data_IF_153484323166
#
_entry.id   IF_153484323166
#
_cell.length_a   1.000
_cell.length_b   1.000
_cell.length_c   1.000
_cell.angle_alpha   90.00
_cell.angle_beta   90.00
_cell.angle_gamma   90.00
#
_symmetry.space_group_name_H-M   'P 1'
#
loop_
_entity.id
_entity.type
_entity.pdbx_description
1 polymer ?
#
# COMPACT_ATOMS: atom_id res chain seq x y z
N UNK A 1 1.29 1.05 -18.32
CA UNK A 1 1.62 -0.35 -17.96
C UNK A 1 0.88 -0.78 -19.56
N UNK A 2 1.60 -1.10 -20.29
CA UNK A 2 1.20 -1.29 -21.56
C UNK A 2 0.93 -2.69 -21.26
N UNK A 3 0.46 -3.67 -22.19
CA UNK A 3 0.26 -4.99 -22.20
C UNK A 3 -0.02 -5.60 -20.60
N UNK A 4 -0.29 -5.55 -19.50
CA UNK A 4 -0.83 -5.88 -18.68
C UNK A 4 -0.11 -6.75 -17.57
N UNK A 5 1.16 -6.35 -18.20
CA UNK A 5 2.43 -7.46 -18.18
C UNK A 5 2.18 -7.22 -16.13
N UNK A 6 2.15 -6.61 -15.69
CA UNK A 6 1.88 -6.51 -14.08
C UNK A 6 1.42 -5.09 -13.82
N UNK A 7 0.66 -5.19 -12.41
CA UNK A 7 -0.42 -4.08 -11.79
C UNK A 7 0.51 -3.81 -10.60
N UNK A 8 0.46 -2.48 -10.24
CA UNK A 8 0.70 -2.07 -8.73
C UNK A 8 -0.37 -1.77 -8.09
N UNK A 9 -0.29 -2.06 -7.28
CA UNK A 9 -1.57 -1.38 -6.24
C UNK A 9 -1.14 -1.13 -4.64
N UNK A 10 -1.82 -0.17 -4.21
CA UNK A 10 -1.13 0.35 -2.77
C UNK A 10 -3.00 0.80 -2.38
N UNK A 11 -2.77 1.02 -1.03
CA UNK A 11 -3.87 1.61 -0.33
C UNK A 11 -3.83 3.17 0.08
N UNK A 12 -5.31 3.54 0.26
CA UNK A 12 -5.57 4.67 0.96
C UNK A 12 -4.56 4.81 2.18
N UNK A 13 -4.72 3.70 3.01
CA UNK A 13 -3.55 3.62 4.61
C UNK A 13 -2.34 3.91 4.24
N UNK A 14 -1.61 3.73 2.69
CA UNK A 14 -0.60 3.59 2.99
C UNK A 14 -0.56 5.66 2.37
N UNK A 15 -1.00 5.91 1.86
CA UNK A 15 -1.18 6.90 1.66
C UNK A 15 -0.74 8.17 3.04
N UNK A 16 -1.85 7.87 3.53
CA UNK A 16 -2.23 8.64 5.32
C UNK A 16 -0.60 7.67 5.76
N UNK A 17 -0.04 6.85 6.00
CA UNK A 17 1.24 6.30 6.43
C UNK A 17 2.33 7.05 6.09
N UNK A 18 2.58 7.15 4.76
CA UNK A 18 3.78 7.85 4.40
C UNK A 18 3.59 9.38 4.55
N UNK A 19 2.44 9.82 4.88
CA UNK A 19 2.72 11.29 4.56
C UNK A 19 3.03 12.14 6.00
N UNK A 20 2.67 11.25 6.94
CA UNK A 20 3.00 11.70 8.80
C UNK A 20 4.13 11.87 8.67
N UNK A 21 5.21 11.40 8.45
CA UNK A 21 6.52 12.13 8.33
C UNK A 21 6.41 13.45 7.80
N UNK A 22 6.86 13.26 6.55
CA UNK A 22 7.15 14.89 6.07
C UNK A 22 5.92 15.99 6.28
N UNK A 23 4.87 15.45 6.80
CA UNK A 23 4.14 16.67 7.28
C UNK A 23 4.27 17.04 8.55
N UNK A 24 4.59 16.09 9.52
CA UNK A 24 4.96 16.58 10.72
C UNK A 24 6.05 17.03 10.74
N UNK A 25 7.32 17.10 9.86
CA UNK A 25 8.71 17.86 9.74
C UNK A 25 8.13 18.87 9.62
N UNK A 26 7.21 19.40 8.03
CA UNK A 26 7.39 20.34 7.17
C UNK A 26 7.73 20.64 5.95
N UNK A 27 8.17 18.95 5.80
CA UNK A 27 8.67 18.83 4.32
C UNK A 27 8.39 18.98 3.55
N UNK A 28 7.58 19.93 2.67
CA UNK A 28 6.73 20.33 1.76
C UNK A 28 7.41 19.48 0.53
N UNK A 29 8.53 19.67 0.32
CA UNK A 29 9.16 18.97 -1.07
C UNK A 29 8.68 17.30 -1.07
N UNK A 30 9.14 16.79 0.04
CA UNK A 30 9.03 15.33 0.28
C UNK A 30 7.48 15.00 0.37
N UNK A 31 6.75 15.87 0.71
CA UNK A 31 4.78 15.50 1.01
C UNK A 31 4.24 15.54 -0.33
N UNK A 32 4.83 16.05 -1.64
CA UNK A 32 4.43 16.43 -2.73
C UNK A 32 4.85 15.25 -3.49
N UNK A 33 6.17 14.71 -3.36
CA UNK A 33 6.84 13.64 -4.19
C UNK A 33 6.19 12.51 -4.17
N UNK A 34 5.42 12.10 -2.34
CA UNK A 34 4.98 11.34 -2.30
C UNK A 34 3.46 11.03 -2.70
N UNK A 35 2.95 12.46 -2.77
CA UNK A 35 1.48 12.58 -2.92
C UNK A 35 1.50 12.28 -4.49
N UNK A 36 2.49 12.95 -5.83
CA UNK A 36 2.79 12.54 -6.92
C UNK A 36 2.62 11.03 -7.07
N UNK A 37 3.78 10.71 -6.87
CA UNK A 37 3.90 9.37 -7.21
C UNK A 37 2.56 8.39 -6.55
N UNK A 38 1.87 8.71 -5.60
CA UNK A 38 0.53 7.85 -5.37
C UNK A 38 -0.82 8.00 -6.18
N UNK A 39 -0.96 9.57 -5.90
CA UNK A 39 -1.90 10.17 -7.14
C UNK A 39 -2.00 10.21 -8.37
N UNK A 40 -0.52 10.24 -9.08
CA UNK A 40 -0.31 10.67 -10.54
C UNK A 40 -0.41 9.22 -11.10
N UNK A 41 -1.10 8.52 -11.08
CA UNK A 41 -0.62 6.88 -12.03
C UNK A 41 -1.50 6.75 -12.80
N UNK A 42 -0.96 6.16 -14.04
CA UNK A 42 -1.52 5.33 -14.92
C UNK A 42 -1.48 3.43 -14.32
N UNK A 43 -0.57 3.70 -14.09
CA UNK A 43 0.23 2.19 -13.99
C UNK A 43 0.02 1.98 -12.05
N UNK A 44 -0.42 2.93 -11.42
CA UNK A 44 -0.73 2.24 -10.01
C UNK A 44 -2.23 2.46 -9.70
N UNK A 45 -2.56 1.58 -9.16
CA UNK A 45 -4.22 1.60 -8.49
C UNK A 45 -3.88 1.65 -7.10
N UNK A 46 -4.73 2.99 -6.61
CA UNK A 46 -5.13 2.92 -5.24
C UNK A 46 -6.23 2.52 -5.03
N UNK A 47 -6.14 2.02 -3.53
CA UNK A 47 -7.95 1.24 -3.31
C UNK A 47 -7.54 1.60 -1.72
N UNK A 48 -9.15 2.26 -1.91
CA UNK A 48 -9.50 2.69 -0.75
C UNK A 48 -10.14 1.84 -0.28
N UNK A 49 -9.58 1.95 1.38
CA UNK A 49 -10.47 0.93 3.12
C UNK A 49 -11.97 0.78 2.80
N UNK A 50 -12.40 -0.02 1.82
CA UNK A 50 -13.43 0.04 1.62
C UNK A 50 -14.51 -1.82 2.96
N UNK A 51 -15.62 -1.49 2.88
CA UNK A 51 -15.95 -2.77 3.59
C UNK A 51 -15.65 -3.88 3.38
N UNK A 52 -15.58 -4.14 2.05
CA UNK A 52 -15.01 -5.64 1.50
C UNK A 52 -13.71 -6.13 2.22
N UNK A 53 -12.61 -4.73 1.71
CA UNK A 53 -11.07 -5.19 2.43
C UNK A 53 -11.14 -5.09 4.15
N UNK A 54 -11.81 -4.42 4.99
CA UNK A 54 -12.28 -4.02 6.16
C UNK A 54 -12.33 -5.32 6.73
N UNK A 55 -13.47 -5.98 6.01
CA UNK A 55 -13.78 -7.49 6.62
C UNK A 55 -12.84 -8.25 6.19
N UNK A 56 -11.81 -8.63 5.31
CA UNK A 56 -10.93 -9.65 4.90
C UNK A 56 -10.07 -9.82 5.97
N UNK A 57 -9.56 -8.15 6.24
CA UNK A 57 -9.00 -7.70 7.24
C UNK A 57 -9.07 -8.03 8.94
N UNK A 58 -10.14 -8.77 9.02
CA UNK A 58 -10.86 -8.84 10.27
C UNK A 58 -10.53 -10.15 10.33
N UNK A 59 -11.04 -11.28 8.96
CA UNK A 59 -10.70 -12.72 9.15
C UNK A 59 -9.13 -13.10 9.05
N UNK A 60 -8.25 -12.19 8.28
CA UNK A 60 -6.70 -12.48 8.29
C UNK A 60 -6.70 -12.19 9.69
N UNK A 61 -7.08 -11.63 10.98
CA UNK A 61 -6.31 -10.83 11.72
C UNK A 61 -6.99 -12.09 13.15
N UNK A 62 -7.90 -12.97 12.62
CA UNK A 62 -9.27 -13.70 13.21
C UNK A 62 -8.10 -14.76 13.20
N UNK A 63 -7.58 -15.03 12.78
CA UNK A 63 -6.87 -16.46 12.09
C UNK A 63 -5.16 -16.51 11.79
N UNK A 64 -4.75 -15.35 12.54
CA UNK A 64 -2.99 -15.02 12.41
C UNK A 64 -3.21 -13.79 12.92
N UNK A 65 -1.51 -13.55 13.67
CA UNK A 65 -1.63 -12.84 14.93
C UNK A 65 -0.93 -11.33 13.80
N UNK A 66 -1.86 -10.62 13.46
CA UNK A 66 -1.36 -9.60 12.54
C UNK A 66 -2.09 -8.58 13.14
N UNK A 67 -1.23 -7.16 13.28
CA UNK A 67 -1.74 -5.93 13.57
C UNK A 67 -2.69 -5.71 12.61
N UNK A 68 -3.88 -4.48 13.39
CA UNK A 68 -4.97 -4.32 12.11
C UNK A 68 -3.98 -3.40 10.94
N UNK A 69 -3.09 -2.55 11.17
CA UNK A 69 -2.56 -1.58 9.84
C UNK A 69 -2.10 -2.79 8.06
N UNK A 70 -1.19 -4.14 9.16
CA UNK A 70 -0.64 -5.23 8.52
C UNK A 70 -1.90 -6.07 7.70
N UNK A 71 -3.16 -6.31 8.16
CA UNK A 71 -4.08 -6.84 7.90
C UNK A 71 -5.11 -6.33 6.57
N UNK A 72 -4.90 -5.08 6.58
CA UNK A 72 -5.91 -4.01 6.04
C UNK A 72 -4.58 -3.83 4.73
N UNK A 73 -3.19 -4.01 4.67
CA UNK A 73 -2.62 -4.16 3.86
C UNK A 73 -2.49 -4.80 2.53
N UNK A 74 -2.50 -6.43 3.85
CA UNK A 74 -2.66 -7.56 3.29
C UNK A 74 -3.62 -7.84 2.24
N UNK A 75 -4.78 -7.50 3.18
CA UNK A 75 -6.27 -7.62 2.31
C UNK A 75 -6.51 -6.89 1.07
N UNK A 76 -6.36 -5.58 1.17
CA UNK A 76 -5.79 -4.90 0.32
C UNK A 76 -5.03 -5.18 -1.41
N UNK A 77 -3.91 -5.53 -0.82
CA UNK A 77 -3.26 -6.74 -2.00
C UNK A 77 -3.99 -7.82 -2.58
N UNK A 78 -4.66 -8.98 -1.96
CA UNK A 78 -5.23 -9.67 -2.11
C UNK A 78 -6.72 -9.07 -3.11
N UNK A 79 -7.24 -8.52 -2.32
CA UNK A 79 -8.16 -7.88 -3.15
C UNK A 79 -8.10 -6.66 -4.67
N UNK A 80 -6.98 -6.44 -4.70
CA UNK A 80 -6.48 -5.50 -5.95
C UNK A 80 -6.12 -6.57 -6.96
N UNK A 81 -5.63 -8.06 -6.52
CA UNK A 81 -5.14 -8.92 -7.39
C UNK A 81 -4.03 -8.43 -8.21
N UNK A 82 -2.66 -7.58 -7.76
CA UNK A 82 -2.28 -6.73 -8.10
C UNK A 82 -0.64 -7.99 -8.22
N UNK A 83 0.76 -7.54 -9.01
CA UNK A 83 1.41 -8.16 -9.24
C UNK A 83 2.47 -7.79 -7.64
N UNK A 84 2.30 -6.59 -7.62
CA UNK A 84 3.03 -5.94 -6.34
C UNK A 84 2.30 -4.76 -5.66
N UNK A 85 2.55 -5.04 -4.51
CA UNK A 85 1.92 -4.01 -3.34
C UNK A 85 2.99 -2.93 -3.47
N UNK A 86 2.60 -1.72 -2.94
CA UNK A 86 3.93 -0.48 -2.84
C UNK A 86 3.43 -0.10 -1.86
N UNK A 87 4.37 0.10 -0.45
CA UNK A 87 4.26 0.19 0.44
C UNK A 87 5.89 0.95 1.13
N UNK A 88 6.05 1.58 1.92
CA UNK A 88 7.21 1.89 2.75
C UNK A 88 7.49 0.47 4.01
N UNK A 89 6.57 -0.03 4.36
CA UNK A 89 6.60 -1.17 5.53
C UNK A 89 7.37 -2.33 5.00
N UNK A 90 8.64 -2.11 4.81
CA UNK A 90 9.70 -3.30 4.51
C UNK A 90 9.17 -5.21 5.13
N UNK A 91 8.63 -4.79 6.40
CA UNK A 91 8.01 -5.68 7.52
C UNK A 91 7.12 -6.82 6.28
N UNK A 92 6.46 -5.92 5.08
CA UNK A 92 5.15 -6.21 4.73
C UNK A 92 6.22 -7.76 3.52
N UNK A 93 7.47 -7.59 3.46
CA UNK A 93 8.13 -8.09 2.25
C UNK A 93 8.42 -9.66 3.00
N UNK A 94 8.01 -9.56 3.59
CA UNK A 94 8.16 -10.96 4.44
C UNK A 94 7.06 -11.71 4.77
N UNK A 95 5.72 -11.56 4.12
CA UNK A 95 4.57 -12.09 3.82
C UNK A 95 4.64 -13.33 3.01
N UNK A 96 4.20 -14.37 2.89
CA UNK A 96 4.30 -15.55 2.03
C UNK A 96 3.63 -14.67 0.87
N UNK A 97 3.87 -14.79 -0.73
CA UNK A 97 3.58 -14.76 -1.48
C UNK A 97 2.43 -13.40 -1.64
N UNK A 98 3.26 -12.31 -1.24
CA UNK A 98 3.15 -10.96 -1.35
C UNK A 98 4.50 -10.29 -1.91
N UNK A 99 4.28 -9.98 -2.84
CA UNK A 99 5.48 -8.94 -3.73
C UNK A 99 5.25 -7.42 -3.56
N UNK A 100 6.26 -7.10 -2.63
CA UNK A 100 6.78 -5.65 -2.54
C UNK A 100 7.65 -4.82 -3.30
N UNK A 101 7.13 -3.60 -3.11
CA UNK A 101 7.84 -2.56 -3.90
C UNK A 101 7.95 -1.09 -2.96
N UNK A 102 8.89 -1.23 -2.40
CA UNK A 102 9.22 -0.02 -1.51
C UNK A 102 9.34 1.19 -2.26
N UNK A 103 8.32 2.05 -1.39
CA UNK A 103 7.95 3.79 -2.00
C UNK A 103 9.45 4.40 -2.08
N UNK A 104 9.87 4.39 -0.95
CA UNK A 104 11.36 5.06 -0.68
C UNK A 104 11.86 5.02 -1.74
N UNK A 105 12.35 3.56 -2.49
CA UNK A 105 13.59 3.57 -3.37
C UNK A 105 12.66 3.94 -5.20
N UNK A 106 11.72 4.54 -4.97
CA UNK A 106 11.16 5.26 -6.51
C UNK A 106 11.51 6.47 -6.19
N UNK A 107 12.15 7.26 -5.77
CA UNK A 107 12.23 8.76 -4.92
C UNK A 107 14.13 9.10 -5.87
#
# INVERSE_FOLDING_TARGET
>A
MSQGDFQVVTSTLTLTEVLVHPLRSGNVELTEQYRDILLDQESLMILPVAVEIAEVAAQLRATQNLRTPDAIQIATAMQGGATFFLTNDIRLATVPGLEVLVLDALL
#
